data_IF_543589646618
#
_entry.id   IF_543589646618
#
_cell.length_a   1.000
_cell.length_b   1.000
_cell.length_c   1.000
_cell.angle_alpha   90.00
_cell.angle_beta   90.00
_cell.angle_gamma   90.00
#
_symmetry.space_group_name_H-M   'P 1'
#
loop_
_entity.id
_entity.type
_entity.pdbx_description
1 polymer ?
#
# COMPACT_ATOMS: atom_id res chain seq x y z
N UNK A 1 -33.19 8.65 -3.83
CA UNK A 1 -31.93 7.17 -4.26
C UNK A 1 -32.80 6.23 -2.94
N UNK A 2 -32.76 5.07 -3.60
CA UNK A 2 -33.66 3.61 -3.30
C UNK A 2 -32.65 3.08 -1.99
N UNK A 3 -33.48 2.30 -1.31
CA UNK A 3 -32.79 1.73 -0.42
C UNK A 3 -31.36 0.42 -1.05
N UNK A 4 -30.37 0.62 -1.07
CA UNK A 4 -29.56 -0.55 -1.37
C UNK A 4 -29.33 -1.74 -0.45
N UNK A 5 -29.60 -3.06 -1.32
CA UNK A 5 -29.92 -4.45 -0.33
C UNK A 5 -28.34 -5.08 0.12
N UNK A 6 -27.69 -4.70 -0.49
CA UNK A 6 -26.03 -4.98 -0.78
C UNK A 6 -24.79 -3.93 -0.97
N UNK A 7 -25.17 -3.12 -0.12
CA UNK A 7 -23.86 -2.79 -0.18
C UNK A 7 -22.97 -2.75 0.80
N UNK A 8 -21.75 -3.01 0.20
CA UNK A 8 -20.70 -3.24 0.76
C UNK A 8 -19.47 -2.04 1.42
N UNK A 9 -18.98 -2.10 2.54
CA UNK A 9 -18.04 -1.44 2.62
C UNK A 9 -16.58 -1.46 2.39
N UNK A 10 -15.99 -0.63 1.84
CA UNK A 10 -14.89 -0.52 1.14
C UNK A 10 -13.89 -0.47 2.44
N UNK A 11 -13.01 -1.48 2.16
CA UNK A 11 -11.57 -1.21 2.70
C UNK A 11 -10.37 -0.66 2.23
N UNK A 12 -9.24 -0.34 3.10
CA UNK A 12 -8.93 0.09 2.54
C UNK A 12 -7.24 -0.90 1.88
N UNK A 13 -6.81 -0.78 0.41
CA UNK A 13 -5.81 -1.70 -0.15
C UNK A 13 -4.67 -0.80 -0.71
N UNK A 14 -3.84 -1.08 0.25
CA UNK A 14 -1.98 -0.73 0.10
C UNK A 14 -1.52 -1.03 -1.32
N UNK A 15 -2.23 -1.83 -2.04
CA UNK A 15 -1.63 -1.60 -2.95
C UNK A 15 -2.12 -1.16 -4.62
N UNK A 16 -3.65 -0.75 -4.31
CA UNK A 16 -4.48 -0.14 -5.02
C UNK A 16 -3.48 1.42 -4.94
N UNK A 17 -3.52 1.54 -3.22
CA UNK A 17 -3.26 3.22 -3.25
C UNK A 17 -1.64 3.72 -3.47
N UNK A 18 -1.07 2.21 -3.44
CA UNK A 18 0.57 2.86 -3.75
C UNK A 18 0.91 2.68 -5.61
N UNK A 19 -0.14 1.85 -6.43
CA UNK A 19 -0.48 2.06 -7.84
C UNK A 19 -0.93 3.39 -8.38
N UNK A 20 -2.44 3.73 -7.45
CA UNK A 20 -2.93 5.09 -7.63
C UNK A 20 -1.81 6.06 -7.87
N UNK A 21 -1.02 6.42 -6.49
CA UNK A 21 0.14 7.06 -6.31
C UNK A 21 0.94 7.36 -7.86
N UNK A 22 1.63 6.38 -8.02
CA UNK A 22 2.22 6.01 -9.22
C UNK A 22 1.85 6.38 -10.39
N UNK A 23 1.09 6.16 -10.38
CA UNK A 23 -0.11 6.78 -11.93
C UNK A 23 -0.14 7.88 -11.81
N UNK A 24 -0.25 8.95 -10.58
CA UNK A 24 -0.11 9.99 -10.56
C UNK A 24 0.56 11.18 -11.01
N UNK A 25 2.00 10.27 -10.49
CA UNK A 25 3.30 10.63 -11.13
C UNK A 25 3.69 10.64 -12.53
N UNK A 26 3.46 9.15 -12.92
CA UNK A 26 3.46 9.04 -14.44
C UNK A 26 2.52 7.92 -15.18
N UNK A 27 1.30 8.68 -15.48
CA UNK A 27 0.37 7.87 -16.26
C UNK A 27 1.04 6.30 -17.68
N UNK A 28 2.28 7.06 -18.23
CA UNK A 28 2.82 6.41 -19.73
C UNK A 28 3.52 5.04 -19.13
N UNK A 29 3.98 5.20 -17.94
CA UNK A 29 4.85 3.80 -17.46
C UNK A 29 4.18 3.28 -16.06
N UNK A 30 3.54 3.64 -15.19
CA UNK A 30 2.37 2.76 -14.83
C UNK A 30 0.92 3.33 -14.74
N UNK A 31 0.30 2.70 -16.36
CA UNK A 31 -0.99 3.01 -16.18
C UNK A 31 -1.80 1.83 -14.74
N UNK A 32 -3.17 2.74 -14.76
CA UNK A 32 -4.24 2.43 -13.69
C UNK A 32 -4.43 0.90 -14.41
N UNK A 33 -4.75 -0.47 -13.95
CA UNK A 33 -4.84 -1.61 -14.70
C UNK A 33 -6.48 -1.31 -15.34
N UNK A 34 -6.85 -1.84 -15.95
CA UNK A 34 -8.13 -1.48 -16.80
C UNK A 34 -9.13 -2.18 -16.18
N UNK A 35 -8.75 -3.58 -14.86
CA UNK A 35 -9.64 -3.85 -14.40
C UNK A 35 -10.34 -2.89 -13.37
N UNK A 36 -9.98 -1.86 -12.65
CA UNK A 36 -10.34 -0.65 -11.75
C UNK A 36 -10.64 0.36 -12.49
N UNK A 37 -11.69 0.59 -11.86
CA UNK A 37 -12.25 1.90 -12.30
C UNK A 37 -11.72 3.15 -11.38
N UNK A 38 -10.77 4.24 -12.16
CA UNK A 38 -10.36 5.28 -11.56
C UNK A 38 -11.11 6.71 -11.59
N UNK A 39 -11.28 7.13 -9.93
CA UNK A 39 -11.69 8.56 -10.47
C UNK A 39 -10.29 9.78 -10.49
N UNK A 40 -9.87 11.09 -11.27
CA UNK A 40 -8.74 11.89 -10.66
C UNK A 40 -9.57 12.91 -10.84
N UNK A 41 -9.17 13.94 -9.96
CA UNK A 41 -8.73 15.73 -10.07
C UNK A 41 -7.45 16.12 -9.76
N UNK A 42 -7.58 17.34 -10.42
CA UNK A 42 -6.39 17.95 -10.02
C UNK A 42 -6.67 19.19 -9.25
N UNK A 43 -5.89 18.83 -8.19
CA UNK A 43 -5.91 20.19 -7.06
C UNK A 43 -4.84 21.09 -7.12
N UNK A 44 -5.54 22.05 -6.91
CA UNK A 44 -4.81 23.65 -6.84
C UNK A 44 -4.19 23.80 -5.30
N UNK A 45 -3.04 23.35 -5.18
CA UNK A 45 -2.13 23.76 -3.35
C UNK A 45 -1.24 24.90 -3.14
N UNK A 46 -1.87 25.95 -1.82
CA UNK A 46 -1.48 27.31 -2.03
C UNK A 46 -0.08 27.16 -1.19
N UNK A 47 0.54 25.56 -1.08
CA UNK A 47 1.68 25.60 -0.24
C UNK A 47 1.38 25.39 1.01
N UNK A 48 -0.17 25.59 1.32
CA UNK A 48 0.28 25.11 2.91
C UNK A 48 -0.24 23.70 2.93
N UNK A 49 0.21 22.67 4.16
CA UNK A 49 -0.18 21.71 4.31
C UNK A 49 -1.41 21.26 4.66
N UNK A 50 -2.35 21.92 5.61
CA UNK A 50 -3.66 21.40 6.05
C UNK A 50 -4.66 21.80 4.62
N UNK A 51 -4.28 22.11 3.73
CA UNK A 51 -5.30 22.66 2.81
C UNK A 51 -5.69 21.41 2.44
N UNK A 52 -5.06 20.31 2.35
CA UNK A 52 -4.90 19.12 1.23
C UNK A 52 -5.97 18.36 1.87
N UNK A 53 -6.47 18.48 2.91
CA UNK A 53 -7.52 17.50 3.92
C UNK A 53 -9.08 18.32 3.69
N UNK A 54 -8.59 19.82 3.26
CA UNK A 54 -10.19 20.44 2.79
C UNK A 54 -10.55 20.30 1.53
N UNK A 55 -9.30 20.06 0.37
CA UNK A 55 -9.42 20.09 -0.72
C UNK A 55 -9.85 18.46 -1.19
N UNK A 56 -9.31 17.99 -0.47
CA UNK A 56 -9.78 16.55 -0.70
C UNK A 56 -11.20 16.21 -0.59
N UNK A 57 -11.27 16.15 0.67
CA UNK A 57 -12.45 16.57 0.70
C UNK A 57 -13.94 17.14 -0.02
N UNK A 58 -13.44 18.20 -0.67
CA UNK A 58 -13.96 18.90 -1.31
C UNK A 58 -14.25 18.33 -2.75
N UNK A 59 -13.08 17.82 -3.51
CA UNK A 59 -13.45 17.06 -4.42
C UNK A 59 -13.96 15.51 -3.86
N UNK A 60 -14.62 15.13 -3.06
CA UNK A 60 -14.93 13.82 -2.72
C UNK A 60 -16.51 13.63 -2.35
N UNK A 61 -16.98 15.15 -2.06
CA UNK A 61 -18.10 15.89 -1.73
C UNK A 61 -18.99 16.10 -3.32
N UNK A 62 -17.44 16.92 -4.34
CA UNK A 62 -17.90 17.26 -5.42
C UNK A 62 -18.20 15.88 -6.50
N UNK A 63 -17.50 14.63 -6.41
CA UNK A 63 -17.98 13.38 -6.68
C UNK A 63 -19.44 12.86 -6.25
N UNK A 64 -19.67 12.88 -5.23
CA UNK A 64 -20.80 12.54 -4.30
C UNK A 64 -21.95 13.33 -5.02
N UNK A 65 -22.03 14.47 -4.83
CA UNK A 65 -23.22 15.21 -5.32
C UNK A 65 -23.52 15.25 -7.03
N UNK A 66 -23.03 14.71 -7.41
CA UNK A 66 -23.10 13.68 -9.43
C UNK A 66 -24.40 13.53 -8.95
N UNK A 67 -24.82 12.92 -7.67
CA UNK A 67 -26.41 11.83 -7.55
C UNK A 67 -27.41 12.80 -7.97
N UNK A 68 -26.80 14.13 -7.52
CA UNK A 68 -28.23 15.09 -7.27
C UNK A 68 -28.53 15.77 -8.88
N UNK A 69 -27.82 15.40 -9.97
CA UNK A 69 -28.08 15.81 -11.28
C UNK A 69 -29.04 14.70 -11.84
N UNK A 70 -29.49 14.27 -11.00
CA UNK A 70 -30.55 13.38 -12.03
C UNK A 70 -31.53 12.74 -10.68
N UNK A 71 -32.86 12.46 -10.87
CA UNK A 71 -34.10 11.81 -10.22
C UNK A 71 -33.74 10.70 -9.65
N UNK A 72 -33.77 10.22 -8.79
CA UNK A 72 -33.27 9.02 -8.25
C UNK A 72 -34.51 8.51 -7.37
N UNK A 73 -35.76 8.51 -7.29
CA UNK A 73 -37.05 8.53 -6.48
C UNK A 73 -37.26 6.77 -6.74
N UNK A 74 -37.36 6.46 -8.03
CA UNK A 74 -38.13 5.33 -8.25
C UNK A 74 -37.39 3.91 -9.01
N UNK A 75 -36.25 4.37 -9.71
CA UNK A 75 -35.23 3.61 -9.91
C UNK A 75 -33.48 4.39 -9.53
N UNK A 76 -32.45 3.37 -9.87
CA UNK A 76 -31.43 3.75 -9.48
C UNK A 76 -30.45 3.77 -10.77
N UNK A 77 -31.02 4.61 -11.62
CA UNK A 77 -30.33 4.48 -13.13
C UNK A 77 -29.53 5.55 -13.27
N UNK A 78 -27.69 5.30 -13.32
CA UNK A 78 -26.65 5.24 -13.74
C UNK A 78 -26.71 6.37 -14.71
N UNK A 79 -25.97 7.42 -14.98
CA UNK A 79 -25.86 8.35 -15.98
C UNK A 79 -23.78 8.89 -16.09
N UNK A 80 -23.51 7.85 -17.12
CA UNK A 80 -22.31 8.12 -17.31
C UNK A 80 -21.65 9.55 -17.68
N UNK A 81 -22.88 10.29 -18.23
CA UNK A 81 -22.22 11.76 -18.70
C UNK A 81 -22.26 12.54 -17.40
N UNK A 82 -23.40 12.17 -16.75
CA UNK A 82 -23.44 13.50 -15.25
C UNK A 82 -22.86 12.48 -13.81
N UNK A 83 -22.74 11.42 -13.75
CA UNK A 83 -22.78 11.30 -12.54
C UNK A 83 -21.25 9.58 -12.50
N UNK A 84 -20.16 9.86 -13.40
CA UNK A 84 -19.25 9.13 -14.04
C UNK A 84 -18.55 8.84 -12.69
N UNK A 85 -18.35 10.00 -11.76
CA UNK A 85 -17.24 9.89 -10.47
C UNK A 85 -18.00 9.38 -9.43
N UNK A 86 -19.44 9.90 -9.57
CA UNK A 86 -20.34 9.04 -8.42
C UNK A 86 -20.75 7.60 -8.63
N UNK A 87 -20.91 7.04 -9.37
CA UNK A 87 -20.92 5.49 -9.97
C UNK A 87 -19.57 5.25 -9.30
N UNK A 88 -18.19 5.42 -9.40
CA UNK A 88 -17.40 4.82 -8.90
C UNK A 88 -17.07 4.91 -7.32
N UNK A 89 -17.87 6.01 -6.71
CA UNK A 89 -17.83 6.43 -5.75
C UNK A 89 -18.79 5.08 -4.90
N UNK A 90 -19.68 4.79 -5.50
CA UNK A 90 -20.79 4.09 -5.02
C UNK A 90 -21.35 2.73 -5.36
N UNK A 91 -20.75 2.30 -6.75
CA UNK A 91 -20.84 0.68 -7.22
C UNK A 91 -20.64 0.00 -6.13
N UNK A 92 -21.27 -1.12 -6.28
CA UNK A 92 -21.31 -2.23 -5.58
C UNK A 92 -19.68 -3.23 -5.69
N UNK A 93 -19.35 -3.40 -7.24
CA UNK A 93 -18.40 -3.95 -7.31
C UNK A 93 -17.29 -4.27 -7.13
N UNK A 94 -16.80 -3.96 -5.84
CA UNK A 94 -15.26 -4.28 -5.42
C UNK A 94 -15.34 -5.68 -4.88
N UNK A 95 -15.53 -6.88 -5.59
CA UNK A 95 -14.62 -8.22 -5.44
C UNK A 95 -13.24 -8.08 -5.96
N UNK A 96 -12.60 -7.96 -5.13
CA UNK A 96 -10.89 -7.92 -5.28
C UNK A 96 -10.73 -8.88 -6.45
N UNK A 97 -10.49 -8.16 -7.73
CA UNK A 97 -9.62 -8.87 -9.41
C UNK A 97 -8.20 -8.30 -9.23
N UNK A 98 -7.36 -9.15 -8.50
CA UNK A 98 -6.30 -9.20 -8.75
C UNK A 98 -5.62 -8.90 -10.24
N UNK A 99 -4.96 -7.15 -10.06
CA UNK A 99 -4.98 -6.59 -11.37
C UNK A 99 -3.49 -6.28 -11.48
N UNK A 100 -2.47 -7.33 -11.05
CA UNK A 100 -1.25 -6.51 -10.36
C UNK A 100 -0.06 -7.07 -11.80
N UNK A 101 0.41 -6.17 -12.40
CA UNK A 101 1.46 -5.98 -13.70
C UNK A 101 2.16 -7.19 -13.18
N UNK A 102 2.21 -8.35 -14.48
CA UNK A 102 3.00 -9.29 -14.13
C UNK A 102 4.73 -9.21 -13.76
N UNK A 103 4.93 -10.04 -12.93
CA UNK A 103 6.30 -10.01 -11.95
C UNK A 103 7.94 -9.97 -12.99
N UNK A 104 8.88 -9.18 -12.60
CA UNK A 104 10.47 -9.39 -12.65
C UNK A 104 10.95 -10.50 -12.39
N UNK A 105 9.99 -11.65 -11.97
CA UNK A 105 10.48 -12.97 -11.44
C UNK A 105 10.12 -13.75 -12.47
N UNK A 106 11.26 -14.61 -12.92
CA UNK A 106 10.92 -15.44 -14.01
C UNK A 106 10.52 -16.71 -13.34
N UNK A 107 9.35 -16.94 -12.74
CA UNK A 107 9.00 -18.80 -12.37
C UNK A 107 7.21 -18.59 -12.94
N UNK A 108 6.42 -19.64 -13.40
CA UNK A 108 5.75 -20.04 -14.42
C UNK A 108 4.09 -20.42 -14.03
N UNK A 109 3.59 -18.90 -14.47
CA UNK A 109 2.04 -19.43 -14.42
C UNK A 109 1.05 -19.31 -13.07
N UNK A 110 -0.12 -18.52 -13.06
CA UNK A 110 -0.27 -18.44 -11.57
C UNK A 110 -0.85 -19.64 -11.03
N UNK A 111 -0.55 -19.51 -10.06
CA UNK A 111 -0.57 -20.78 -8.94
C UNK A 111 0.48 -21.52 -8.87
N UNK A 112 1.86 -21.06 -9.39
CA UNK A 112 2.97 -21.62 -9.20
C UNK A 112 3.88 -20.86 -7.94
N UNK A 113 4.34 -21.52 -6.98
CA UNK A 113 5.62 -21.03 -6.11
C UNK A 113 6.59 -20.55 -6.55
N UNK A 114 7.30 -19.20 -6.16
CA UNK A 114 8.29 -18.96 -6.61
C UNK A 114 9.62 -19.81 -5.84
N UNK A 115 11.75 -19.36 -6.03
CA UNK A 115 12.23 -19.97 -5.13
C UNK A 115 12.09 -19.53 -3.50
N UNK A 116 11.30 -18.37 -3.11
CA UNK A 116 11.25 -18.22 -2.15
C UNK A 116 10.07 -18.49 -1.42
N UNK A 117 9.65 -19.49 -2.05
CA UNK A 117 8.23 -20.39 -1.84
C UNK A 117 6.82 -19.32 -2.24
N UNK A 118 6.66 -18.22 -1.96
CA UNK A 118 6.13 -17.13 -2.53
C UNK A 118 4.96 -17.14 -3.63
N UNK A 119 3.14 -16.95 -3.32
CA UNK A 119 2.24 -16.90 -4.31
C UNK A 119 3.01 -15.18 -5.27
N UNK A 120 2.99 -15.23 -6.16
CA UNK A 120 2.67 -13.88 -7.10
C UNK A 120 2.52 -12.59 -6.12
N UNK A 121 1.16 -13.00 -5.92
CA UNK A 121 0.52 -11.98 -5.33
C UNK A 121 1.14 -11.49 -3.96
N UNK A 122 1.36 -12.30 -3.10
CA UNK A 122 2.40 -12.35 -1.69
C UNK A 122 3.80 -11.36 -1.82
N UNK A 123 4.36 -11.48 -3.53
CA UNK A 123 5.94 -11.20 -3.96
C UNK A 123 5.04 -9.18 -3.85
N UNK A 124 4.13 -9.15 -4.64
CA UNK A 124 3.77 -8.16 -4.94
C UNK A 124 3.39 -7.51 -3.81
N UNK A 125 2.55 -7.92 -3.23
CA UNK A 125 1.61 -7.01 -2.03
C UNK A 125 2.93 -6.95 -0.81
N UNK A 126 4.48 -7.68 -0.37
CA UNK A 126 5.55 -6.87 0.20
C UNK A 126 6.19 -5.82 -0.82
N UNK A 127 6.63 -6.17 -1.99
CA UNK A 127 6.90 -4.48 -2.81
C UNK A 127 6.10 -3.25 -2.73
N UNK A 128 4.81 -3.50 -2.96
CA UNK A 128 3.97 -2.53 -2.93
C UNK A 128 3.11 -1.83 -2.02
N UNK A 129 3.14 -3.02 -0.11
CA UNK A 129 3.27 -2.50 1.05
C UNK A 129 4.42 -1.66 1.56
N UNK A 130 5.50 -2.19 0.77
CA UNK A 130 7.01 -1.63 1.12
C UNK A 130 7.34 -0.20 0.63
N UNK A 131 7.23 0.07 -0.93
CA UNK A 131 6.98 1.19 -1.52
C UNK A 131 6.23 2.16 -0.87
N UNK A 132 4.55 1.70 -0.38
CA UNK A 132 3.36 2.28 0.23
C UNK A 132 4.83 3.14 1.45
N UNK A 133 4.29 2.32 2.37
CA UNK A 133 5.80 3.25 3.63
C UNK A 133 6.62 4.32 3.43
N UNK A 134 7.11 3.53 2.34
CA UNK A 134 8.23 4.53 1.85
C UNK A 134 8.18 5.51 1.54
N UNK A 135 6.67 6.09 0.66
CA UNK A 135 6.17 7.14 0.29
C UNK A 135 5.88 7.66 1.13
N UNK A 136 5.20 6.97 2.29
CA UNK A 136 4.58 7.85 3.46
C UNK A 136 6.01 8.69 3.91
N UNK A 137 7.14 7.97 4.49
CA UNK A 137 8.26 8.84 5.06
C UNK A 137 8.56 9.95 4.19
N UNK A 138 8.95 9.43 2.67
CA UNK A 138 9.58 10.34 1.96
C UNK A 138 8.75 11.96 1.67
N UNK A 139 7.13 11.53 2.08
CA UNK A 139 6.60 13.08 1.67
C UNK A 139 6.19 13.71 2.93
N UNK A 140 6.70 13.23 4.21
CA UNK A 140 6.41 13.07 5.33
C UNK A 140 4.88 13.54 6.19
N UNK A 141 4.54 12.34 5.71
CA UNK A 141 3.04 11.67 6.08
C UNK A 141 3.45 10.41 6.78
N UNK A 142 4.45 9.68 7.07
CA UNK A 142 4.16 8.72 8.51
C UNK A 142 4.88 9.33 9.40
N UNK A 143 3.88 8.83 10.85
CA UNK A 143 3.78 9.47 11.96
C UNK A 143 4.32 8.77 12.61
N UNK A 144 5.78 9.93 13.20
CA UNK A 144 6.64 8.65 14.45
C UNK A 144 6.07 9.06 16.25
N UNK A 145 6.72 9.08 17.26
CA UNK A 145 6.60 9.20 18.13
C UNK A 145 5.72 10.68 18.52
N UNK A 146 6.76 11.46 18.15
CA UNK A 146 6.33 12.71 18.57
C UNK A 146 5.59 14.01 17.30
N UNK A 147 4.91 13.21 16.12
CA UNK A 147 4.55 13.83 15.26
C UNK A 147 4.90 13.39 13.74
N UNK A 148 5.87 13.79 12.73
CA UNK A 148 5.60 13.13 11.72
C UNK A 148 7.20 13.37 11.49
N UNK A 149 7.70 11.90 10.81
CA UNK A 149 8.70 11.79 9.98
C UNK A 149 9.61 12.84 9.02
N UNK A 150 10.61 13.10 8.93
CA UNK A 150 11.16 14.07 7.70
C UNK A 150 10.88 13.55 6.63
N UNK A 151 10.99 14.56 5.77
CA UNK A 151 11.11 14.04 4.52
C UNK A 151 11.73 13.61 3.61
N UNK A 152 11.81 12.88 2.71
CA UNK A 152 12.93 12.22 2.02
C UNK A 152 13.63 12.70 1.22
N UNK A 153 15.04 12.78 0.52
CA UNK A 153 14.85 13.71 -0.85
C UNK A 153 15.48 12.58 -1.87
N UNK A 154 15.46 11.12 -1.57
CA UNK A 154 16.37 10.19 -2.27
C UNK A 154 15.62 8.90 -2.42
N UNK A 155 14.37 8.60 -1.65
CA UNK A 155 13.68 7.50 -1.39
C UNK A 155 13.58 6.72 -2.80
N UNK A 156 14.47 5.98 -3.08
CA UNK A 156 14.49 5.14 -4.32
C UNK A 156 13.47 4.07 -4.10
N UNK A 157 12.41 3.52 -4.71
CA UNK A 157 11.30 2.42 -5.15
C UNK A 157 12.11 1.42 -4.84
N UNK A 158 11.68 0.04 -4.21
CA UNK A 158 12.42 -0.69 -4.12
C UNK A 158 11.72 -2.02 -5.33
N UNK A 159 12.49 -2.76 -5.79
CA UNK A 159 12.28 -3.70 -6.60
C UNK A 159 12.18 -5.21 -6.06
N UNK A 160 11.29 -5.83 -6.39
CA UNK A 160 11.34 -7.05 -5.76
C UNK A 160 12.81 -8.20 -6.67
N UNK A 161 13.40 -8.83 -5.21
CA UNK A 161 14.42 -9.47 -5.62
C UNK A 161 14.28 -11.03 -5.50
N UNK A 162 13.73 -11.69 -6.37
CA UNK A 162 13.11 -13.15 -5.87
C UNK A 162 14.16 -14.26 -6.04
N UNK A 163 15.50 -14.21 -6.82
CA UNK A 163 16.79 -15.25 -7.08
C UNK A 163 17.59 -15.27 -5.64
N UNK A 164 17.60 -13.92 -5.32
CA UNK A 164 18.63 -13.23 -4.21
C UNK A 164 17.89 -13.60 -2.85
N UNK A 165 17.19 -12.04 -2.29
CA UNK A 165 16.56 -11.51 -1.23
C UNK A 165 15.63 -12.50 -0.89
N UNK A 166 14.42 -12.68 -1.78
CA UNK A 166 13.51 -13.82 -1.34
C UNK A 166 13.95 -15.34 -1.00
N UNK A 167 14.70 -15.75 -1.81
CA UNK A 167 15.16 -17.32 -1.82
C UNK A 167 15.98 -17.47 -0.50
N UNK A 168 16.88 -15.99 -0.23
CA UNK A 168 17.30 -16.14 0.88
C UNK A 168 16.60 -16.37 2.53
N UNK A 169 15.75 -15.54 2.37
CA UNK A 169 15.01 -15.05 3.28
C UNK A 169 14.08 -16.65 4.07
N UNK A 170 13.82 -17.04 2.58
CA UNK A 170 13.19 -18.51 2.58
C UNK A 170 14.11 -19.49 3.61
N UNK A 171 15.52 -19.80 2.75
CA UNK A 171 16.29 -20.67 3.24
C UNK A 171 17.07 -20.03 4.56
N UNK A 172 16.90 -19.12 5.20
CA UNK A 172 16.88 -18.74 6.71
C UNK A 172 15.95 -19.40 7.60
N UNK A 173 15.45 -19.66 7.12
CA UNK A 173 13.69 -19.81 7.84
C UNK A 173 14.27 -21.50 8.83
N UNK A 174 14.32 -21.66 10.18
CA UNK A 174 14.08 -22.28 10.80
C UNK A 174 13.27 -22.91 12.10
N UNK A 175 12.15 -23.56 11.81
CA UNK A 175 10.79 -23.15 12.76
C UNK A 175 11.29 -24.10 13.79
N UNK A 176 11.90 -24.61 13.85
CA UNK A 176 12.73 -25.64 14.99
C UNK A 176 13.77 -24.62 15.76
N UNK A 177 14.36 -23.86 14.91
CA UNK A 177 15.55 -23.09 15.77
C UNK A 177 15.13 -21.57 15.57
N UNK A 178 14.15 -20.45 15.83
CA UNK A 178 13.81 -19.13 15.45
C UNK A 178 14.97 -18.25 15.99
N UNK A 179 16.31 -18.57 15.11
CA UNK A 179 17.33 -17.70 14.91
C UNK A 179 17.66 -17.31 13.52
N UNK A 180 17.04 -16.13 12.88
CA UNK A 180 17.69 -16.07 11.90
C UNK A 180 18.27 -15.03 11.81
N UNK A 181 19.30 -15.50 11.22
CA UNK A 181 20.58 -14.46 10.89
C UNK A 181 20.24 -13.82 9.13
N UNK A 182 20.63 -12.32 8.89
CA UNK A 182 20.58 -12.33 7.74
C UNK A 182 21.74 -12.80 7.17
N UNK A 183 21.69 -13.15 5.56
CA UNK A 183 23.14 -12.94 4.68
C UNK A 183 23.34 -11.85 4.94
N UNK A 184 24.78 -12.03 4.31
CA UNK A 184 25.86 -10.87 3.97
C UNK A 184 25.13 -10.11 3.06
N UNK A 185 25.03 -8.59 3.41
CA UNK A 185 24.55 -7.41 2.85
C UNK A 185 23.51 -7.45 2.54
N UNK A 186 22.39 -8.35 3.86
CA UNK A 186 21.16 -7.91 3.58
C UNK A 186 20.54 -7.64 4.91
N UNK A 187 19.83 -6.90 5.20
CA UNK A 187 18.80 -7.17 6.79
C UNK A 187 17.56 -8.43 6.65
N UNK A 188 17.25 -8.65 7.28
CA UNK A 188 16.51 -9.57 7.75
C UNK A 188 15.49 -9.01 9.02
N UNK A 189 13.50 -8.86 8.60
CA UNK A 189 12.77 -8.35 9.62
C UNK A 189 11.63 -9.62 9.50
N UNK A 190 11.37 -10.22 10.56
CA UNK A 190 10.61 -11.32 11.20
C UNK A 190 9.32 -11.08 11.76
N UNK A 191 8.83 -12.07 11.52
CA UNK A 191 6.87 -11.68 12.23
C UNK A 191 6.75 -13.41 12.17
N UNK A 192 6.22 -13.77 13.63
CA UNK A 192 5.04 -14.50 13.68
C UNK A 192 4.16 -15.15 14.67
N UNK A 193 2.99 -15.45 14.10
CA UNK A 193 1.98 -15.78 14.62
C UNK A 193 1.35 -17.09 15.38
N UNK A 194 0.64 -16.95 15.61
CA UNK A 194 -0.13 -18.35 16.65
C UNK A 194 -1.48 -18.80 15.57
N UNK A 195 -1.73 -17.72 15.21
CA UNK A 195 -3.38 -18.28 13.98
C UNK A 195 -2.77 -18.81 13.18
N UNK A 196 -3.00 -20.01 13.17
CA UNK A 196 -2.68 -20.97 12.60
C UNK A 196 -3.85 -20.54 11.18
N UNK A 197 -4.86 -20.12 11.03
CA UNK A 197 -6.01 -20.08 10.50
C UNK A 197 -5.90 -18.66 10.09
N UNK A 198 -5.11 -17.84 9.65
CA UNK A 198 -4.85 -16.65 9.16
C UNK A 198 -4.01 -17.03 7.43
N UNK A 199 -4.89 -16.48 6.47
CA UNK A 199 -3.87 -16.74 5.02
C UNK A 199 -2.86 -16.05 4.97
N UNK A 200 -1.59 -16.89 4.39
CA UNK A 200 -0.32 -16.80 4.20
C UNK A 200 0.00 -14.77 3.76
N UNK A 201 -1.25 -14.18 3.06
CA UNK A 201 -0.52 -13.24 2.27
C UNK A 201 -1.34 -12.20 3.51
N UNK A 202 -2.70 -12.21 4.55
CA UNK A 202 -2.78 -11.74 5.77
C UNK A 202 -1.78 -11.78 6.47
N UNK A 203 -0.50 -12.72 6.66
CA UNK A 203 -0.17 -12.72 8.00
C UNK A 203 1.01 -11.75 7.57
N UNK A 204 1.66 -11.88 5.73
CA UNK A 204 2.29 -10.96 5.14
C UNK A 204 1.97 -9.47 5.63
N UNK A 205 0.60 -9.17 5.34
CA UNK A 205 0.02 -7.94 5.20
C UNK A 205 0.06 -7.34 6.77
N UNK A 206 0.11 -8.34 7.68
CA UNK A 206 0.22 -8.28 9.29
C UNK A 206 1.62 -7.82 9.81
N UNK A 207 2.58 -8.78 8.94
CA UNK A 207 3.86 -8.63 9.66
C UNK A 207 3.95 -6.90 9.20
N UNK A 208 4.36 -6.76 7.36
CA UNK A 208 4.49 -5.41 6.79
C UNK A 208 4.05 -4.40 7.61
N UNK A 209 2.75 -4.07 7.73
CA UNK A 209 2.29 -2.77 9.16
C UNK A 209 2.58 -2.74 10.64
N UNK A 210 3.34 -4.25 10.97
CA UNK A 210 3.64 -4.01 12.34
C UNK A 210 5.27 -3.60 12.35
N UNK A 211 6.36 -3.87 11.48
CA UNK A 211 7.74 -3.22 11.26
C UNK A 211 7.22 -2.22 10.84
N UNK A 212 6.92 -1.43 10.01
CA UNK A 212 6.35 -0.49 9.84
C UNK A 212 6.06 0.34 11.27
N UNK A 213 5.04 0.14 11.68
CA UNK A 213 4.34 1.03 13.01
C UNK A 213 5.99 0.88 14.30
N UNK A 214 6.72 0.57 14.25
CA UNK A 214 7.76 0.79 15.09
C UNK A 214 7.86 2.10 14.86
N UNK A 215 8.19 2.86 13.92
CA UNK A 215 8.34 4.05 13.88
C UNK A 215 7.58 5.25 14.99
N UNK A 216 6.47 4.25 15.25
CA UNK A 216 5.67 5.14 16.38
C UNK A 216 6.47 5.28 17.78
N UNK A 217 7.75 4.18 17.75
CA UNK A 217 8.37 4.04 19.37
C UNK A 217 9.54 5.08 18.96
N UNK A 218 9.94 5.62 17.94
CA UNK A 218 10.40 6.37 17.86
C UNK A 218 10.70 7.92 17.28
N UNK A 219 11.73 8.68 17.57
CA UNK A 219 11.52 10.18 17.31
C UNK A 219 12.57 10.41 16.26
N UNK A 220 12.60 10.35 15.04
CA UNK A 220 13.23 10.78 13.70
C UNK A 220 13.38 11.98 13.70
N UNK A 221 14.81 12.97 14.12
CA UNK A 221 14.98 14.02 14.20
C UNK A 221 15.44 14.24 12.83
N UNK A 222 15.26 15.64 12.14
CA UNK A 222 15.76 15.89 10.94
C UNK A 222 16.72 15.48 9.75
N UNK A 223 17.93 14.70 10.61
CA UNK A 223 18.85 14.02 10.09
C UNK A 223 18.52 12.67 9.62
N UNK A 224 17.65 11.78 10.48
CA UNK A 224 16.85 10.56 10.28
C UNK A 224 18.00 9.16 10.44
N UNK A 225 18.85 9.78 11.44
CA UNK A 225 20.05 8.86 11.55
C UNK A 225 19.28 7.57 12.16
N UNK A 226 19.96 6.32 12.03
CA UNK A 226 20.22 4.81 12.38
C UNK A 226 20.94 5.06 13.79
N UNK A 227 20.44 5.55 14.63
CA UNK A 227 21.19 5.36 16.04
C UNK A 227 20.57 4.16 16.60
N UNK A 228 21.39 4.35 18.16
CA UNK A 228 21.33 3.23 19.13
C UNK A 228 19.19 2.60 19.67
N UNK A 229 18.19 3.63 19.53
CA UNK A 229 17.02 4.00 19.62
C UNK A 229 16.59 3.62 18.73
N UNK A 230 16.84 3.73 17.22
CA UNK A 230 16.25 3.29 16.45
C UNK A 230 16.80 1.72 15.94
N UNK A 231 18.05 1.10 16.26
CA UNK A 231 18.21 0.01 16.29
C UNK A 231 17.74 -0.99 17.48
N UNK A 232 17.16 -0.05 18.71
CA UNK A 232 16.32 -0.87 19.50
C UNK A 232 15.06 -1.01 19.50
N UNK A 233 14.23 -0.21 18.79
CA UNK A 233 12.67 0.24 18.60
C UNK A 233 12.23 0.13 17.72
N UNK A 234 13.12 0.22 16.57
CA UNK A 234 12.24 0.30 15.12
C UNK A 234 13.40 -0.24 13.79
N UNK A 235 13.91 -1.30 14.77
CA UNK A 235 14.97 -1.49 13.54
C UNK A 235 14.41 -2.16 12.26
N UNK A 236 13.02 -2.76 12.52
CA UNK A 236 12.21 -3.79 11.09
C UNK A 236 11.86 -2.57 10.70
N UNK A 237 11.17 -1.35 10.94
CA UNK A 237 11.01 -0.10 10.12
C UNK A 237 12.31 0.29 9.36
N UNK A 238 12.90 0.05 9.73
CA UNK A 238 14.58 0.77 9.13
C UNK A 238 14.47 -0.08 8.15
N UNK A 239 14.80 -1.50 8.44
CA UNK A 239 14.66 -2.36 7.55
C UNK A 239 13.71 -2.17 5.68
N UNK A 240 12.49 -1.82 6.35
CA UNK A 240 11.35 -1.34 5.56
C UNK A 240 11.49 -0.31 4.82
N UNK A 241 11.93 1.00 5.33
CA UNK A 241 11.63 2.35 5.47
C UNK A 241 13.05 3.00 5.07
N UNK A 242 14.11 2.78 5.20
CA UNK A 242 15.47 3.26 5.47
C UNK A 242 16.50 2.60 4.33
N UNK A 243 17.62 3.74 3.84
CA UNK A 243 18.90 3.33 3.22
C UNK A 243 19.70 3.82 3.24
#
# INVERSE_FOLDING_TARGET
>A
MPKAEDMVELTWDCDIENNAFLSTCDQTTVPIPTDYASNSATLSMTGKKCDIKENTMAVLNSWYDQVKAEDHQNDAKYNDQTQKEFGIVSVHLTVNLKANPLPDCPNPQAGQLGDDKMTYDMQITARDMANYYRNLVATGWAQDKNGYAPTAKGMNALVYDCATAGKDAYDIIDCANPSYNSKVGLAVSTYTTRNLNLPEEDVLKEAMSKWYDQLKNVDLDEDAKYDGNVQTSAKDFANVSIV
#
